data_IF_611581371393
#
_entry.id   IF_611581371393
#
_cell.length_a   1.000
_cell.length_b   1.000
_cell.length_c   1.000
_cell.angle_alpha   90.00
_cell.angle_beta   90.00
_cell.angle_gamma   90.00
#
_symmetry.space_group_name_H-M   'P 1'
#
loop_
_entity.id
_entity.type
_entity.pdbx_description
1 polymer ?
#
# COMPACT_ATOMS: atom_id res chain seq x y z
N UNK A 1 -13.66 5.26 -2.94
CA UNK A 1 -13.30 5.26 -4.18
C UNK A 1 -12.03 5.93 -5.04
N UNK A 2 -11.68 6.92 -5.06
CA UNK A 2 -10.84 8.70 -5.36
C UNK A 2 -9.94 8.12 -4.31
N UNK A 3 -10.55 8.35 -3.04
CA UNK A 3 -9.34 8.05 -2.02
C UNK A 3 -8.25 6.44 -2.09
N UNK A 4 -8.96 5.32 -2.13
CA UNK A 4 -8.05 4.79 -2.54
C UNK A 4 -7.34 4.73 -3.96
N UNK A 5 -7.27 5.10 -4.86
CA UNK A 5 -6.70 5.69 -6.23
C UNK A 5 -5.55 6.05 -5.74
N UNK A 6 -5.73 7.33 -4.79
CA UNK A 6 -4.71 8.12 -4.14
C UNK A 6 -4.08 7.60 -3.37
N UNK A 7 -4.26 6.52 -2.25
CA UNK A 7 -3.42 6.21 -1.28
C UNK A 7 -2.61 4.68 -2.06
N UNK A 8 -2.87 4.35 -3.50
CA UNK A 8 -2.02 3.54 -4.33
C UNK A 8 -1.26 3.92 -4.72
N UNK A 9 -1.74 5.20 -5.16
CA UNK A 9 -0.58 6.65 -5.86
C UNK A 9 0.52 7.05 -5.03
N UNK A 10 0.06 7.55 -4.06
CA UNK A 10 0.74 8.43 -2.80
C UNK A 10 1.79 7.62 -1.95
N UNK A 11 1.46 6.26 -1.92
CA UNK A 11 2.27 5.32 -1.61
C UNK A 11 2.68 5.20 0.29
N UNK A 12 2.16 6.02 0.66
CA UNK A 12 2.36 5.97 2.11
C UNK A 12 1.03 6.38 2.88
N UNK A 13 0.00 6.27 2.37
CA UNK A 13 -1.63 6.55 3.23
C UNK A 13 -1.60 4.45 3.77
N UNK A 14 -2.14 5.00 5.46
CA UNK A 14 -2.45 3.47 5.56
C UNK A 14 -3.54 3.54 5.28
N UNK A 15 -4.03 1.67 4.82
CA UNK A 15 -4.80 1.32 3.74
C UNK A 15 -6.10 0.70 4.59
N UNK A 16 -5.61 0.35 6.22
CA UNK A 16 -6.18 0.21 7.10
C UNK A 16 -7.56 1.05 7.04
N UNK A 17 -6.52 2.50 7.87
CA UNK A 17 -8.24 3.62 7.51
C UNK A 17 -8.98 3.46 6.88
N UNK A 18 -8.54 3.63 5.24
CA UNK A 18 -9.82 3.52 4.42
C UNK A 18 -10.27 2.16 4.16
N UNK A 19 -10.21 1.10 4.88
CA UNK A 19 -11.02 -0.12 5.22
C UNK A 19 -11.69 0.04 6.58
N UNK A 20 -11.53 1.30 7.17
CA UNK A 20 -12.45 1.34 8.61
C UNK A 20 -13.59 2.40 7.91
N UNK A 21 -13.04 2.99 7.63
CA UNK A 21 -14.11 4.28 6.81
C UNK A 21 -14.72 3.54 5.86
N UNK A 22 -14.99 2.70 4.78
CA UNK A 22 -15.47 2.09 4.14
C UNK A 22 -16.54 1.04 4.82
N UNK A 23 -15.89 -0.11 6.03
CA UNK A 23 -16.68 -0.88 6.46
C UNK A 23 -17.84 0.15 7.62
N UNK A 24 -17.23 1.31 8.03
CA UNK A 24 -18.31 1.74 9.15
C UNK A 24 -19.20 2.86 8.14
N UNK A 25 -18.65 3.21 7.11
CA UNK A 25 -20.04 3.58 5.71
C UNK A 25 -20.78 2.91 5.14
N UNK A 26 -20.85 1.69 4.78
CA UNK A 26 -21.37 0.96 3.71
C UNK A 26 -21.04 -0.04 4.56
N UNK A 27 -21.66 -0.86 5.76
CA UNK A 27 -21.12 -2.57 6.14
C UNK A 27 -19.78 -3.09 5.91
N UNK A 28 -20.08 -4.31 6.51
CA UNK A 28 -18.66 -5.23 6.62
C UNK A 28 -18.47 -5.33 5.38
N UNK A 29 -19.46 -6.40 4.82
CA UNK A 29 -19.61 -7.00 2.93
C UNK A 29 -19.22 -5.64 1.64
N UNK A 30 -20.26 -4.82 1.63
CA UNK A 30 -20.10 -3.71 1.06
C UNK A 30 -18.30 -3.38 1.01
N UNK A 31 -17.82 -2.87 2.31
CA UNK A 31 -16.77 -2.00 2.96
C UNK A 31 -15.79 -2.61 2.36
N UNK A 32 -15.90 -3.94 2.45
CA UNK A 32 -14.87 -5.03 2.32
C UNK A 32 -14.87 -4.89 0.82
N UNK A 33 -15.62 -5.23 0.19
CA UNK A 33 -15.45 -5.37 -1.70
C UNK A 33 -14.78 -4.04 -2.18
N UNK A 34 -15.35 -2.78 -1.44
CA UNK A 34 -14.88 -1.37 -2.01
C UNK A 34 -13.81 -1.29 -1.72
N UNK A 35 -12.98 -2.15 -0.43
CA UNK A 35 -11.70 -1.88 -0.08
C UNK A 35 -10.53 -2.78 -0.40
N UNK A 36 -11.17 -3.90 -0.99
CA UNK A 36 -10.39 -5.07 -1.45
C UNK A 36 -10.14 -4.44 -3.06
N UNK A 37 -11.49 -3.82 -3.92
CA UNK A 37 -11.24 -3.22 -5.26
C UNK A 37 -9.92 -1.97 -5.21
N UNK A 38 -10.26 -1.20 -3.96
CA UNK A 38 -9.53 0.18 -4.12
C UNK A 38 -7.93 0.02 -4.01
N UNK A 39 -7.64 -1.38 -3.13
CA UNK A 39 -6.20 -1.68 -2.98
C UNK A 39 -5.34 -2.37 -4.60
N UNK A 40 -6.25 -3.20 -5.17
CA UNK A 40 -6.19 -3.82 -5.90
C UNK A 40 -5.98 -2.69 -7.12
N UNK A 41 -6.85 -1.86 -7.90
CA UNK A 41 -6.51 -0.71 -8.56
C UNK A 41 -5.34 0.36 -7.93
N UNK A 42 -5.47 0.49 -6.80
CA UNK A 42 -4.22 1.37 -6.18
C UNK A 42 -3.13 0.73 -6.21
N UNK A 43 -3.02 -0.46 -6.67
CA UNK A 43 -1.62 -1.61 -6.37
C UNK A 43 -1.14 -1.60 -7.71
N UNK A 44 -2.04 -1.86 -8.66
CA UNK A 44 -2.21 -1.85 -10.31
C UNK A 44 -1.65 -0.11 -10.46
N UNK A 45 -1.86 0.55 -10.30
CA UNK A 45 -1.93 2.11 -10.45
C UNK A 45 0.22 2.43 -10.35
N UNK A 46 0.16 1.95 -8.81
CA UNK A 46 1.13 2.82 -7.97
C UNK A 46 2.41 1.57 -8.80
N UNK A 47 2.22 0.29 -8.99
CA UNK A 47 3.06 -0.34 -9.99
C UNK A 47 3.75 0.45 -11.37
N UNK A 48 2.77 0.72 -11.68
CA UNK A 48 3.21 1.10 -12.81
C UNK A 48 3.56 2.72 -13.00
N UNK A 49 3.18 3.30 -11.84
CA UNK A 49 3.63 4.69 -11.46
C UNK A 49 5.08 4.47 -11.17
N UNK A 50 5.17 3.95 -9.96
CA UNK A 50 6.77 3.71 -9.51
C UNK A 50 7.59 3.01 -10.61
N UNK A 51 7.01 2.14 -11.53
CA UNK A 51 8.05 1.95 -12.57
C UNK A 51 8.78 2.67 -13.27
N UNK A 52 7.68 3.44 -13.98
CA UNK A 52 7.68 4.31 -14.80
C UNK A 52 8.50 5.64 -14.19
N UNK A 53 8.48 6.04 -13.04
CA UNK A 53 9.19 6.61 -12.58
C UNK A 53 10.96 6.65 -11.98
N UNK A 54 11.20 5.10 -11.65
CA UNK A 54 12.58 4.41 -11.21
C UNK A 54 13.05 4.36 -12.84
N UNK A 55 12.61 4.33 -14.01
CA UNK A 55 13.41 4.28 -15.92
C UNK A 55 13.65 5.52 -15.71
N UNK A 56 13.06 6.35 -15.21
CA UNK A 56 13.47 7.68 -15.30
C UNK A 56 14.41 8.46 -14.61
N UNK A 57 14.76 8.11 -13.20
CA UNK A 57 15.62 8.51 -12.44
C UNK A 57 17.11 8.06 -12.61
N UNK A 58 18.01 8.77 -12.39
CA UNK A 58 19.54 8.59 -12.60
C UNK A 58 20.03 7.57 -12.11
N UNK A 59 20.87 6.11 -13.33
CA UNK A 59 21.08 4.77 -12.72
C UNK A 59 21.97 4.44 -11.88
N UNK A 60 22.44 5.98 -11.61
CA UNK A 60 23.87 5.75 -10.33
C UNK A 60 23.33 5.33 -8.61
N UNK A 61 21.86 5.49 -8.27
CA UNK A 61 21.60 5.18 -7.26
C UNK A 61 21.16 3.83 -7.35
N UNK A 62 20.83 2.95 -8.45
CA UNK A 62 20.30 1.58 -8.33
C UNK A 62 21.94 0.84 -8.27
N UNK A 63 23.25 1.71 -8.50
CA UNK A 63 24.69 0.86 -7.93
C UNK A 63 25.08 0.26 -6.40
N UNK A 64 24.16 0.92 -5.78
CA UNK A 64 23.95 0.22 -4.66
C UNK A 64 23.61 -1.52 -4.39
N UNK A 65 24.62 -2.25 -3.59
CA UNK A 65 24.30 -3.44 -3.75
C UNK A 65 22.95 -3.96 -3.01
N UNK A 66 22.18 -3.22 -2.76
CA UNK A 66 20.53 -4.10 -2.00
C UNK A 66 19.63 -3.63 -3.70
N UNK A 67 19.86 -2.42 -4.16
CA UNK A 67 19.28 -2.60 -5.45
C UNK A 67 19.75 -3.10 -6.53
N UNK A 68 21.20 -4.11 -6.43
CA UNK A 68 21.00 -4.73 -7.84
C UNK A 68 20.61 -6.25 -7.23
N UNK A 69 20.68 -6.36 -6.05
CA UNK A 69 20.39 -7.83 -5.58
C UNK A 69 18.71 -7.67 -5.44
N UNK A 70 17.93 -6.74 -5.74
CA UNK A 70 16.19 -6.91 -5.90
C UNK A 70 16.07 -6.68 -7.67
N UNK A 71 16.57 -6.19 -8.14
CA UNK A 71 16.51 -6.43 -9.81
C UNK A 71 17.43 -7.96 -9.92
N UNK A 72 18.25 -8.44 -9.99
CA UNK A 72 18.66 -9.87 -10.05
C UNK A 72 18.01 -11.32 -9.28
N UNK A 73 16.63 -10.54 -8.73
CA UNK A 73 16.06 -11.11 -7.91
C UNK A 73 14.96 -12.37 -9.14
N UNK A 74 14.79 -13.86 -8.81
CA UNK A 74 14.71 -13.87 -9.73
C UNK A 74 12.77 -13.54 -9.68
N UNK A 75 11.88 -13.86 -11.13
CA UNK A 75 10.52 -13.85 -10.94
C UNK A 75 9.92 -14.20 -9.89
N UNK A 76 10.39 -15.79 -9.69
CA UNK A 76 9.76 -16.84 -8.74
C UNK A 76 9.91 -16.53 -7.33
N UNK A 77 11.14 -16.40 -6.86
CA UNK A 77 11.33 -15.79 -5.71
C UNK A 77 10.46 -14.08 -5.35
N UNK A 78 10.51 -13.30 -6.48
CA UNK A 78 9.97 -12.14 -6.01
C UNK A 78 8.45 -12.37 -5.88
N UNK A 79 7.84 -13.29 -6.88
CA UNK A 79 6.12 -13.62 -6.48
C UNK A 79 5.84 -14.22 -5.30
N UNK A 80 6.61 -14.58 -4.93
CA UNK A 80 6.35 -15.50 -3.45
C UNK A 80 6.73 -14.20 -2.31
N UNK A 81 7.89 -13.86 -2.82
CA UNK A 81 8.09 -12.22 -1.53
C UNK A 81 7.15 -11.27 -1.57
N UNK A 82 6.62 -10.58 -2.52
CA UNK A 82 5.07 -10.34 -2.84
C UNK A 82 3.85 -11.02 -1.96
N UNK A 83 3.46 -12.10 -2.47
CA UNK A 83 2.31 -12.69 -1.53
C UNK A 83 2.95 -12.65 0.40
N UNK A 84 3.81 -13.24 0.51
CA UNK A 84 4.43 -12.66 1.91
C UNK A 84 4.05 -11.94 2.71
N UNK A 85 4.91 -11.05 2.09
CA UNK A 85 4.74 -9.36 2.60
C UNK A 85 2.93 -8.87 2.86
N UNK A 86 2.69 -9.12 1.51
CA UNK A 86 1.11 -9.05 1.61
C UNK A 86 0.13 -9.53 2.71
N UNK A 87 0.14 -10.96 2.79
CA UNK A 87 0.01 -11.85 3.84
C UNK A 87 -0.14 -10.79 5.43
N UNK A 88 1.16 -10.16 5.48
CA UNK A 88 0.92 -9.05 6.63
C UNK A 88 0.03 -8.25 6.83
N UNK A 89 -1.01 -8.00 7.71
CA UNK A 89 -2.34 -7.30 7.80
C UNK A 89 -1.16 -5.65 8.43
N UNK A 90 -1.74 -4.91 7.69
CA UNK A 90 -1.34 -3.44 7.83
C UNK A 90 0.33 -3.18 7.34
N UNK A 91 0.85 -3.50 6.75
CA UNK A 91 2.32 -3.68 5.93
C UNK A 91 1.95 -2.77 4.85
N UNK A 92 2.40 -1.73 4.70
CA UNK A 92 1.71 -0.19 3.84
C UNK A 92 2.15 -0.72 2.34
N UNK A 93 0.75 -1.01 0.96
CA UNK A 93 1.04 -1.81 0.25
C UNK A 93 1.71 -0.59 -0.76
N UNK A 94 1.85 0.65 -0.40
CA UNK A 94 3.01 1.22 -1.55
C UNK A 94 4.18 0.56 -1.38
N UNK A 95 4.67 0.55 0.24
CA UNK A 95 6.10 -0.33 -0.07
C UNK A 95 6.27 -1.66 -0.63
N UNK A 96 5.59 -2.41 -0.76
CA UNK A 96 5.49 -3.55 -1.46
C UNK A 96 5.45 -3.47 -2.78
N UNK A 97 4.88 -2.59 -2.92
CA UNK A 97 4.48 -2.17 -4.78
C UNK A 97 5.70 -1.37 -5.50
N UNK A 98 6.53 -0.50 -4.40
CA UNK A 98 7.05 0.02 -5.30
C UNK A 98 8.63 -0.82 -5.01
N UNK A 99 8.97 -1.65 -4.16
CA UNK A 99 9.76 -2.50 -4.05
C UNK A 99 9.86 -3.66 -5.13
N UNK A 100 8.74 -4.16 -5.63
CA UNK A 100 8.00 -5.14 -6.55
C UNK A 100 8.46 -4.71 -8.13
N UNK A 101 8.31 -3.15 -8.31
CA UNK A 101 8.10 -2.50 -9.20
C UNK A 101 9.49 -2.27 -9.84
N UNK A 102 10.60 -2.14 -8.67
CA UNK A 102 12.26 -2.34 -9.41
C UNK A 102 12.40 -3.30 -9.31
N UNK A 103 11.82 -4.99 -9.53
CA UNK A 103 12.02 -5.88 -10.41
C UNK A 103 11.86 -6.24 -11.68
N UNK A 104 12.35 -7.38 -12.05
CA UNK A 104 12.10 -8.07 -13.38
C UNK A 104 10.44 -8.62 -13.34
N UNK A 105 9.80 -8.59 -12.65
CA UNK A 105 8.60 -9.10 -12.27
C UNK A 105 7.57 -8.59 -13.46
N UNK A 106 6.56 -9.02 -14.30
CA UNK A 106 5.90 -8.26 -15.29
C UNK A 106 4.38 -8.39 -14.73
N UNK A 107 3.86 -7.50 -15.09
CA UNK A 107 2.73 -6.37 -14.40
C UNK A 107 1.49 -7.36 -14.25
N UNK A 108 1.37 -8.18 -14.82
CA UNK A 108 0.31 -9.97 -14.74
C UNK A 108 0.56 -10.46 -13.52
N UNK A 109 1.52 -10.67 -13.48
CA UNK A 109 2.38 -11.64 -12.38
C UNK A 109 2.49 -10.76 -10.83
N UNK A 110 2.70 -9.89 -10.60
CA UNK A 110 2.28 -8.78 -10.14
C UNK A 110 0.77 -8.86 -9.51
N UNK A 111 0.13 -8.26 -10.62
CA UNK A 111 -1.70 -7.96 -10.33
C UNK A 111 -1.96 -9.25 -9.31
N UNK A 112 -1.72 -11.06 -9.63
CA UNK A 112 -1.97 -11.96 -9.25
C UNK A 112 -1.18 -12.46 -7.77
N UNK A 113 0.15 -12.36 -7.73
CA UNK A 113 0.88 -12.46 -6.58
C UNK A 113 0.07 -11.27 -5.46
N UNK A 114 -0.03 -9.88 -5.90
CA UNK A 114 -0.49 -8.52 -4.82
C UNK A 114 -2.08 -9.14 -4.73
N UNK A 115 -2.82 -10.02 -5.45
CA UNK A 115 -4.08 -10.13 -5.27
C UNK A 115 -4.47 -10.93 -4.64
N UNK A 116 -3.69 -11.98 -4.92
CA UNK A 116 -3.72 -13.35 -3.47
C UNK A 116 -3.08 -13.13 -2.50
N UNK A 117 -2.27 -12.10 -2.78
CA UNK A 117 -1.32 -11.93 -0.60
C UNK A 117 -2.60 -11.06 -0.02
N UNK A 118 -2.97 -9.79 -0.43
CA UNK A 118 -4.05 -9.21 0.10
C UNK A 118 -5.31 -9.73 0.54
N UNK A 119 -5.76 -10.33 -0.33
CA UNK A 119 -7.33 -10.85 0.14
C UNK A 119 -7.57 -11.20 1.79
N UNK A 120 -6.84 -12.36 2.31
CA UNK A 120 -6.37 -12.61 3.65
C UNK A 120 -6.15 -11.64 4.68
N UNK A 121 -4.91 -10.72 3.95
CA UNK A 121 -4.66 -9.68 5.12
C UNK A 121 -5.60 -8.60 5.07
N UNK A 122 -6.77 -8.75 3.81
CA UNK A 122 -8.16 -7.33 4.59
C UNK A 122 -9.34 -8.04 4.93
N UNK A 123 -9.33 -9.35 4.86
CA UNK A 123 -10.25 -10.24 5.80
C UNK A 123 -9.96 -10.16 7.40
N UNK A 124 -8.67 -9.64 7.34
CA UNK A 124 -7.78 -10.01 9.01
C UNK A 124 -8.30 -7.95 9.67
N UNK A 125 -7.85 -7.15 8.86
CA UNK A 125 -7.87 -5.93 8.95
C UNK A 125 -9.14 -5.41 9.11
N UNK A 126 -10.62 -5.96 8.10
CA UNK A 126 -11.83 -6.04 8.15
C UNK A 126 -11.93 -6.53 9.90
N UNK A 127 -11.68 -7.37 9.99
CA UNK A 127 -12.06 -8.07 11.23
C UNK A 127 -11.61 -7.40 12.92
N UNK A 128 -10.27 -7.02 12.44
CA UNK A 128 -9.95 -5.89 13.45
C UNK A 128 -10.56 -4.55 13.67
N UNK A 129 -10.73 -3.82 12.56
CA UNK A 129 -10.98 -2.71 12.66
C UNK A 129 -12.91 -2.79 12.61
N UNK A 130 -13.27 -3.56 11.99
CA UNK A 130 -14.86 -3.84 13.19
C UNK A 130 -14.81 -3.94 14.40
N UNK A 131 -14.06 -4.74 15.19
CA UNK A 131 -13.68 -4.93 16.68
C UNK A 131 -13.86 -3.57 17.12
N UNK A 132 -12.57 -2.67 16.60
CA UNK A 132 -12.17 -1.54 17.08
C UNK A 132 -13.46 -0.67 17.14
N UNK A 133 -14.16 -0.40 15.94
CA UNK A 133 -14.89 0.70 15.91
C UNK A 133 -16.40 0.31 16.91
N UNK A 134 -16.37 -1.37 17.02
CA UNK A 134 -17.76 -2.01 18.27
C UNK A 134 -17.20 -1.59 19.74
N UNK A 135 -15.87 -1.45 19.70
CA UNK A 135 -15.46 -1.42 21.40
C UNK A 135 -14.93 -0.45 21.60
N UNK A 136 -14.30 0.71 20.89
CA UNK A 136 -13.60 1.61 21.04
C UNK A 136 -14.65 2.94 21.18
N UNK A 137 -14.83 4.53 21.93
CA UNK A 137 -15.31 4.95 21.64
C UNK A 137 -15.39 6.11 19.87
N UNK A 138 -15.92 6.50 20.19
CA UNK A 138 -15.74 7.51 18.78
C UNK A 138 -14.96 8.56 18.66
N UNK A 139 -14.95 9.05 19.46
CA UNK A 139 -13.70 10.09 19.99
C UNK A 139 -12.40 9.73 19.65
N UNK A 140 -12.22 8.56 20.32
CA UNK A 140 -10.54 7.55 20.13
C UNK A 140 -10.35 7.39 19.02
N UNK A 141 -11.35 7.23 17.58
CA UNK A 141 -11.26 6.46 16.65
C UNK A 141 -10.76 7.70 15.60
N UNK A 142 -11.63 9.07 15.75
CA UNK A 142 -11.31 10.31 14.82
C UNK A 142 -10.16 10.73 15.48
N UNK A 143 -9.34 10.79 16.89
CA UNK A 143 -8.67 11.27 17.79
C UNK A 143 -6.63 10.72 16.56
N UNK A 144 -7.07 9.36 16.40
CA UNK A 144 -5.99 8.60 15.56
C UNK A 144 -6.01 8.52 14.50
N UNK A 145 -7.02 9.07 13.39
CA UNK A 145 -7.48 9.26 12.23
C UNK A 145 -6.76 10.97 12.08
N UNK A 146 -6.92 11.58 12.35
CA UNK A 146 -6.64 13.01 12.48
C UNK A 146 -5.17 12.76 13.14
N UNK A 147 -4.60 12.13 14.23
CA UNK A 147 -3.27 11.76 14.42
C UNK A 147 -2.20 11.31 13.22
N UNK A 148 -3.00 10.47 12.44
CA UNK A 148 -1.91 9.51 11.01
C UNK A 148 -2.04 10.70 10.58
N UNK A 149 -3.33 11.18 9.80
CA UNK A 149 -3.46 12.46 8.71
C UNK A 149 -2.11 13.32 8.95
N UNK A 150 -1.98 14.12 10.30
CA UNK A 150 -1.07 14.94 10.81
C UNK A 150 0.56 14.21 10.73
N UNK A 151 0.48 13.22 10.70
CA UNK A 151 1.80 12.51 10.71
C UNK A 151 2.65 12.68 9.24
N UNK A 152 1.24 11.95 8.08
CA UNK A 152 0.99 11.87 7.33
C UNK A 152 1.91 13.29 6.00
N UNK A 153 0.84 14.12 6.56
CA UNK A 153 1.22 16.19 6.00
C UNK A 153 2.84 16.64 6.41
N UNK A 154 3.10 16.10 7.76
CA UNK A 154 4.56 16.51 8.44
C UNK A 154 5.22 15.74 7.76
N UNK A 155 5.40 14.48 8.04
CA UNK A 155 6.23 13.67 6.22
C UNK A 155 6.48 14.46 5.05
N UNK A 156 5.14 14.98 4.44
CA UNK A 156 5.15 14.96 3.04
C UNK A 156 5.19 16.35 2.94
N UNK A 157 5.43 17.48 4.10
CA UNK A 157 5.67 18.40 4.07
C UNK A 157 7.37 18.67 3.74
N UNK A 158 7.76 18.10 4.73
CA UNK A 158 9.12 18.11 5.12
C UNK A 158 9.98 17.17 3.78
N UNK A 159 9.21 16.51 3.22
CA UNK A 159 9.83 15.37 2.00
C UNK A 159 10.08 16.51 0.75
N UNK A 160 8.73 17.24 0.75
CA UNK A 160 8.85 19.03 -0.13
C UNK A 160 9.90 19.44 0.06
N UNK A 161 10.64 19.92 1.26
CA UNK A 161 11.63 20.43 1.73
C UNK A 161 12.86 20.31 0.92
N UNK A 162 13.14 18.78 1.32
CA UNK A 162 14.45 18.59 0.83
C UNK A 162 14.60 18.28 -0.89
N UNK A 163 14.13 18.38 -1.42
CA UNK A 163 13.86 18.54 -3.19
C UNK A 163 14.01 20.16 -3.39
N UNK A 164 14.01 20.92 -2.77
CA UNK A 164 14.54 22.38 -2.92
C UNK A 164 15.66 23.19 -2.61
N UNK A 165 16.57 22.13 -2.07
CA UNK A 165 17.56 22.58 -1.44
C UNK A 165 18.87 21.51 -1.99
#
# INVERSE_FOLDING_TARGET
MLLNLGVGAIGFFPSFLVTGLNVSSFGITLGTVLSLSGEIFGAIAGFYLYRFGFKKMDPGWLKHRFWTRIQTSSTSQVFWTIILLRLIPFVPSGLVTAGASLTSISGPLFIVASTIGKIPAVFIEVAVVYGLIHTIPVSYQYSLAIMTLVIVLVIWTKSKRKIQM
#
